data_IF_780634340418
#
_entry.id   IF_780634340418
#
_cell.length_a   1.000
_cell.length_b   1.000
_cell.length_c   1.000
_cell.angle_alpha   90.00
_cell.angle_beta   90.00
_cell.angle_gamma   90.00
#
_symmetry.space_group_name_H-M   'P 1'
#
loop_
_entity.id
_entity.type
_entity.pdbx_description
1 polymer ?
#
# COMPACT_ATOMS: atom_id res chain seq x y z
N UNK A 1 29.27 -1.90 -24.70
CA UNK A 1 28.28 -1.40 -23.87
C UNK A 1 28.09 -1.12 -22.62
N UNK A 2 27.81 -0.04 -21.76
CA UNK A 2 27.80 -0.16 -20.39
C UNK A 2 26.34 -0.63 -20.13
N UNK A 3 26.62 -1.94 -19.50
CA UNK A 3 24.89 -2.05 -18.98
C UNK A 3 25.14 -2.03 -17.43
N UNK A 4 24.23 -0.78 -17.10
CA UNK A 4 23.94 -0.29 -15.80
C UNK A 4 23.58 -1.34 -15.18
N UNK A 5 23.68 -1.79 -14.24
CA UNK A 5 23.26 -2.77 -13.29
C UNK A 5 22.32 -1.49 -12.55
N UNK A 6 20.78 -2.11 -12.20
CA UNK A 6 20.18 -1.24 -11.48
C UNK A 6 20.09 -1.68 -10.42
N UNK A 7 20.69 -1.25 -8.99
CA UNK A 7 20.96 -1.14 -7.78
C UNK A 7 20.10 -0.71 -6.67
N UNK A 8 19.41 0.42 -6.99
CA UNK A 8 17.89 1.05 -6.53
C UNK A 8 17.22 0.25 -6.04
N UNK A 9 16.70 0.43 -4.72
CA UNK A 9 15.34 -0.56 -4.47
C UNK A 9 14.40 0.91 -4.60
N UNK A 10 12.96 0.09 -5.08
CA UNK A 10 11.89 1.09 -5.03
C UNK A 10 11.44 1.56 -3.60
N UNK A 11 10.84 3.18 -4.05
CA UNK A 11 10.72 3.80 -2.37
C UNK A 11 9.18 4.19 -2.71
N UNK A 12 8.30 3.77 -1.68
CA UNK A 12 7.24 4.60 -1.64
C UNK A 12 7.40 6.22 -1.64
N UNK A 13 6.79 6.87 -2.92
CA UNK A 13 6.90 8.30 -3.32
C UNK A 13 5.00 8.13 -2.43
N UNK A 14 3.79 8.15 -2.59
CA UNK A 14 3.29 8.42 -1.99
C UNK A 14 1.68 7.22 -1.68
N UNK A 15 1.09 7.76 -0.72
CA UNK A 15 0.11 6.81 -0.23
C UNK A 15 -1.14 7.82 -0.29
N UNK A 16 -2.21 7.05 -1.00
CA UNK A 16 -3.31 8.10 -1.56
C UNK A 16 -4.55 7.34 -1.36
N UNK A 17 -5.96 7.61 -1.36
CA UNK A 17 -6.99 7.56 -1.62
C UNK A 17 -7.63 8.34 -2.86
N UNK A 18 -8.52 7.62 -3.60
CA UNK A 18 -9.57 8.31 -4.72
C UNK A 18 -10.60 9.16 -4.34
N UNK A 19 -10.84 8.37 -2.98
CA UNK A 19 -12.43 9.73 -2.40
C UNK A 19 -11.98 10.76 -1.68
N UNK A 20 -12.57 11.55 -1.83
CA UNK A 20 -12.20 12.79 -1.11
C UNK A 20 -12.79 12.91 0.55
N UNK A 21 -11.92 13.25 1.47
CA UNK A 21 -12.20 13.24 2.89
C UNK A 21 -13.63 13.41 3.56
N UNK A 22 -13.90 12.60 4.32
CA UNK A 22 -15.00 12.65 4.88
C UNK A 22 -15.75 11.55 5.41
N UNK A 23 -16.97 11.42 5.66
CA UNK A 23 -17.50 10.12 6.84
C UNK A 23 -18.30 8.99 5.83
N UNK A 24 -17.27 7.84 6.02
CA UNK A 24 -17.73 6.92 5.19
C UNK A 24 -18.28 5.75 6.06
N UNK A 25 -19.53 4.88 5.50
CA UNK A 25 -20.28 4.34 6.63
C UNK A 25 -19.44 3.24 6.78
N UNK A 26 -20.42 1.96 7.90
CA UNK A 26 -19.80 0.87 8.42
C UNK A 26 -20.18 0.11 6.96
N UNK A 27 -19.26 -0.89 6.39
CA UNK A 27 -19.04 -1.73 4.88
C UNK A 27 -18.60 -1.36 3.51
N UNK A 28 -18.50 0.09 3.66
CA UNK A 28 -18.06 0.97 2.98
C UNK A 28 -16.31 0.66 2.16
N UNK A 29 -16.34 0.53 1.05
CA UNK A 29 -15.07 0.06 0.63
C UNK A 29 -14.22 1.44 0.14
N UNK A 30 -12.96 1.58 1.02
CA UNK A 30 -12.60 3.20 0.29
C UNK A 30 -11.00 2.11 0.02
N UNK A 31 -10.69 2.94 -1.49
CA UNK A 31 -9.72 2.08 -2.39
C UNK A 31 -8.45 3.38 -1.96
N UNK A 32 -7.32 2.03 -1.39
CA UNK A 32 -6.03 3.01 -0.96
C UNK A 32 -4.89 2.47 -2.18
N UNK A 33 -4.13 3.73 -2.48
CA UNK A 33 -3.36 3.67 -3.19
C UNK A 33 -1.75 4.06 -2.94
N UNK A 34 -1.28 2.97 -2.87
CA UNK A 34 0.26 2.81 -2.63
C UNK A 34 1.07 3.04 -4.08
N UNK A 35 1.83 4.09 -4.25
CA UNK A 35 2.96 4.60 -4.99
C UNK A 35 4.02 4.49 -4.95
N UNK A 36 4.94 3.68 -5.48
CA UNK A 36 6.26 3.79 -5.69
C UNK A 36 6.89 4.87 -6.59
N UNK A 37 8.46 4.73 -7.05
CA UNK A 37 8.71 5.73 -7.60
C UNK A 37 9.58 4.32 -8.88
N UNK A 38 9.35 3.74 -8.95
CA UNK A 38 9.31 2.74 -10.45
C UNK A 38 8.57 1.68 -9.83
N UNK A 39 8.58 0.33 -11.09
CA UNK A 39 7.30 -0.39 -11.24
C UNK A 39 7.71 -1.93 -10.10
N UNK A 40 6.95 -2.44 -9.61
CA UNK A 40 7.00 -3.33 -8.60
C UNK A 40 6.25 -4.45 -9.21
N UNK A 41 7.11 -5.60 -9.14
CA UNK A 41 5.99 -6.81 -9.04
C UNK A 41 5.82 -7.51 -7.35
N UNK A 42 4.74 -7.63 -7.40
CA UNK A 42 4.42 -8.67 -6.16
C UNK A 42 4.28 -9.84 -6.08
N UNK A 43 4.55 -10.75 -5.20
CA UNK A 43 4.10 -12.32 -4.61
C UNK A 43 3.55 -12.48 -3.14
N UNK A 44 2.66 -13.12 -3.08
CA UNK A 44 1.91 -13.48 -2.02
C UNK A 44 0.55 -12.34 -1.20
N UNK A 45 0.76 -12.28 -0.31
CA UNK A 45 -0.56 -11.81 0.53
C UNK A 45 0.16 -10.11 1.03
N UNK A 46 0.74 -8.97 0.59
CA UNK A 46 1.28 -7.94 1.41
C UNK A 46 0.01 -7.06 1.87
N UNK A 47 0.24 -6.68 3.04
CA UNK A 47 -0.67 -6.31 3.91
C UNK A 47 -0.51 -4.82 4.36
N UNK A 48 -1.20 -4.06 4.33
CA UNK A 48 -0.86 -2.41 4.78
C UNK A 48 -1.56 -2.45 6.22
N UNK A 49 -1.07 -1.76 7.33
CA UNK A 49 -1.98 -0.74 8.24
C UNK A 49 -2.15 0.22 8.33
N UNK A 50 -3.40 0.46 8.29
CA UNK A 50 -4.20 1.77 8.29
C UNK A 50 -4.82 2.22 9.37
N UNK A 51 -4.40 3.55 10.16
CA UNK A 51 -4.32 4.27 11.46
C UNK A 51 -5.99 4.46 10.81
N UNK A 52 -6.76 4.18 12.32
CA UNK A 52 -7.85 4.07 11.98
C UNK A 52 -8.85 4.53 13.10
N UNK A 53 -8.14 4.64 13.90
CA UNK A 53 -8.32 5.38 15.19
C UNK A 53 -7.79 4.51 16.98
N UNK A 54 -8.68 3.87 17.49
CA UNK A 54 -8.36 3.07 18.67
C UNK A 54 -7.51 2.06 18.29
N UNK A 55 -8.08 1.24 17.14
CA UNK A 55 -7.76 0.22 16.67
C UNK A 55 -7.99 0.57 14.79
N UNK A 56 -6.06 0.49 14.77
CA UNK A 56 -5.15 -0.52 13.42
C UNK A 56 -5.68 -1.38 12.80
N UNK A 57 -6.11 -1.03 11.19
CA UNK A 57 -6.61 -2.73 10.20
C UNK A 57 -5.56 -2.47 9.33
N UNK A 58 -5.40 -3.93 9.57
CA UNK A 58 -4.81 -4.40 8.26
C UNK A 58 -5.46 -4.96 6.80
N UNK A 59 -5.05 -4.47 5.91
CA UNK A 59 -5.97 -4.47 4.58
C UNK A 59 -4.72 -5.59 3.64
N UNK A 60 -4.84 -6.27 3.07
CA UNK A 60 -4.84 -7.52 1.75
C UNK A 60 -4.43 -6.15 0.53
N UNK A 61 -3.56 -6.44 -0.15
CA UNK A 61 -2.78 -6.39 -1.12
C UNK A 61 -4.17 -6.95 -2.31
N UNK A 62 -4.98 -5.96 -3.01
CA UNK A 62 -5.44 -6.14 -4.10
C UNK A 62 -5.57 -6.56 -5.44
N UNK A 63 -4.76 -5.38 -6.07
CA UNK A 63 -3.75 -5.86 -7.26
C UNK A 63 -3.06 -4.48 -7.61
N UNK A 64 -2.17 -4.40 -8.71
CA UNK A 64 -1.59 -3.62 -9.24
C UNK A 64 0.12 -3.85 -9.58
N UNK A 65 0.29 -5.28 -9.14
CA UNK A 65 1.86 -5.78 -10.06
C UNK A 65 2.13 -5.91 -11.11
N UNK A 66 3.61 -5.21 -11.07
CA UNK A 66 4.05 -4.85 -12.54
C UNK A 66 3.45 -3.51 -12.65
N UNK A 67 3.23 -2.34 -11.90
CA UNK A 67 3.45 -1.01 -11.95
C UNK A 67 3.41 -0.96 -10.78
N UNK A 68 3.93 0.97 -11.11
CA UNK A 68 4.04 1.65 -9.71
C UNK A 68 3.28 1.64 -8.72
N UNK A 69 2.07 1.65 -8.97
CA UNK A 69 0.99 1.44 -8.07
C UNK A 69 0.16 0.15 -7.66
N UNK A 70 0.32 -0.05 -6.41
CA UNK A 70 -0.22 -0.77 -5.29
C UNK A 70 -2.11 -0.04 -4.77
N UNK A 71 -2.87 -1.18 -5.38
CA UNK A 71 -4.31 -0.94 -4.71
C UNK A 71 -4.50 -2.03 -3.20
N UNK A 72 -5.00 -1.52 -2.18
CA UNK A 72 -5.72 -2.13 -1.11
C UNK A 72 -7.60 -1.53 -1.05
N UNK A 73 -8.50 -2.43 -1.08
CA UNK A 73 -9.93 -2.29 -0.55
C UNK A 73 -9.71 -2.28 0.73
N UNK A 74 -10.07 -0.72 1.64
CA UNK A 74 -10.31 -1.27 3.28
C UNK A 74 -11.85 -1.03 3.39
N UNK A 75 -12.24 -1.59 3.89
CA UNK A 75 -13.98 -1.53 4.45
C UNK A 75 -13.96 -1.35 5.72
N UNK A 76 -14.56 -0.30 5.90
CA UNK A 76 -14.59 0.77 6.86
C UNK A 76 -15.71 -0.49 7.90
N UNK A 77 -15.02 -0.39 8.95
CA UNK A 77 -15.78 -1.64 10.25
C UNK A 77 -16.31 -0.63 11.26
N UNK A 78 -17.27 -1.45 12.03
CA UNK A 78 -17.65 -0.83 13.15
C UNK A 78 -16.24 -0.50 13.92
N UNK A 79 -16.24 0.98 15.05
CA UNK A 79 -15.44 1.83 15.76
C UNK A 79 -14.33 2.25 14.98
N UNK A 80 -14.01 1.92 13.80
CA UNK A 80 -13.29 3.15 12.48
C UNK A 80 -13.83 4.10 12.59
N UNK A 81 -12.50 5.14 13.41
CA UNK A 81 -12.90 7.07 13.58
C UNK A 81 -11.59 7.32 13.67
N UNK A 82 -10.97 8.11 12.36
CA UNK A 82 -10.08 8.63 11.89
C UNK A 82 -10.49 10.14 11.14
N UNK A 83 -9.57 10.92 11.66
CA UNK A 83 -9.74 12.37 10.91
C UNK A 83 -9.45 12.51 9.72
N UNK A 84 -7.96 11.47 9.40
CA UNK A 84 -7.39 11.06 8.43
C UNK A 84 -7.05 10.14 7.90
N UNK A 85 -7.67 9.48 7.19
CA UNK A 85 -6.74 7.72 6.72
C UNK A 85 -4.95 7.87 6.66
N UNK A 86 -4.28 8.22 7.86
CA UNK A 86 -3.30 8.33 7.97
C UNK A 86 -2.41 7.09 8.43
N UNK A 87 -1.80 6.63 6.89
CA UNK A 87 -0.73 5.09 6.61
C UNK A 87 0.60 5.56 8.06
N UNK A 88 0.68 4.61 8.88
CA UNK A 88 1.10 5.18 9.98
C UNK A 88 3.11 5.04 9.48
N UNK A 89 3.74 5.04 8.65
CA UNK A 89 4.81 5.46 8.03
C UNK A 89 5.62 4.45 6.92
N UNK A 90 6.21 4.92 6.37
CA UNK A 90 6.37 3.49 5.02
C UNK A 90 6.78 2.01 5.37
N UNK A 91 7.04 1.95 6.80
CA UNK A 91 7.01 0.55 7.85
C UNK A 91 5.23 -0.13 7.54
N UNK A 92 4.30 0.31 7.29
CA UNK A 92 2.98 0.15 7.04
C UNK A 92 2.90 -1.06 6.46
N UNK A 93 3.87 -1.53 5.57
CA UNK A 93 3.38 -2.35 4.55
C UNK A 93 4.23 -3.29 4.94
N UNK A 94 3.69 -4.62 5.06
CA UNK A 94 4.23 -5.98 5.69
C UNK A 94 4.26 -6.97 4.56
N UNK A 95 4.85 -7.71 4.21
CA UNK A 95 5.14 -8.38 3.00
C UNK A 95 4.38 -10.27 2.97
N UNK A 96 3.91 -10.25 5.06
CA UNK A 96 2.97 -11.40 4.91
C UNK A 96 3.14 -12.66 4.28
N UNK A 97 5.16 -12.95 4.21
CA UNK A 97 5.30 -14.38 3.35
C UNK A 97 5.05 -14.10 1.77
N UNK A 98 4.96 -12.99 1.28
CA UNK A 98 5.08 -12.38 -0.37
C UNK A 98 6.13 -11.73 -0.69
N UNK A 99 6.87 -10.89 -1.59
CA UNK A 99 7.48 -9.79 -1.72
C UNK A 99 7.37 -8.74 -2.91
N UNK A 100 7.95 -7.45 -2.94
CA UNK A 100 7.94 -6.47 -3.40
C UNK A 100 9.13 -5.86 -3.84
N UNK A 101 9.07 -6.40 -5.16
CA UNK A 101 10.26 -6.03 -6.05
C UNK A 101 10.25 -5.59 -7.15
N UNK A 102 11.68 -4.50 -7.63
CA UNK A 102 11.79 -3.62 -9.14
C UNK A 102 11.58 -5.06 -9.92
N UNK A 103 12.14 -4.76 -11.40
CA UNK A 103 12.28 -5.54 -12.33
C UNK A 103 14.09 -6.14 -12.09
N UNK A 104 14.90 -5.76 -11.48
CA UNK A 104 15.94 -6.07 -11.02
C UNK A 104 16.31 -6.80 -10.19
N UNK A 105 15.10 -7.10 -9.28
CA UNK A 105 15.16 -8.06 -8.15
C UNK A 105 15.50 -7.03 -7.00
N UNK A 106 15.54 -6.19 -6.72
CA UNK A 106 16.04 -5.19 -5.48
C UNK A 106 14.62 -5.48 -4.69
N UNK A 107 14.81 -5.43 -3.38
CA UNK A 107 13.72 -5.46 -2.40
C UNK A 107 13.28 -4.39 -2.23
N UNK A 108 11.76 -3.85 -2.50
CA UNK A 108 10.97 -2.62 -1.62
C UNK A 108 11.08 -2.61 -0.03
#
# INVERSE_FOLDING_TARGET
>A
GNYAIDTAAPVITSVSSTKVDGSYGLGEVIVVAVTFDEAVTVTGIPQLELETGSVDRKVDYSSGTGTNTLTFNYTVQMGDESADLDYKATNALTLNGGTIKDAAGNDA
#
